data_IF_557250956810
#
_entry.id   IF_557250956810
#
_cell.length_a   1.000
_cell.length_b   1.000
_cell.length_c   1.000
_cell.angle_alpha   90.00
_cell.angle_beta   90.00
_cell.angle_gamma   90.00
#
_symmetry.space_group_name_H-M   'P 1'
#
loop_
_entity.id
_entity.type
_entity.pdbx_description
1 polymer ?
#
# COMPACT_ATOMS: atom_id res chain seq x y z
N UNK A 1 5.10 -10.00 -1.10
CA UNK A 1 5.08 -8.45 -0.11
C UNK A 1 5.04 -9.64 1.26
N UNK A 2 5.41 -8.02 2.30
CA UNK A 2 5.16 -8.16 3.76
C UNK A 2 4.09 -8.01 3.52
N UNK A 3 3.55 -8.68 5.01
CA UNK A 3 1.98 -8.71 5.29
C UNK A 3 1.38 -6.76 5.46
N UNK A 4 2.55 -6.19 5.88
CA UNK A 4 2.26 -4.30 5.79
C UNK A 4 2.15 -3.89 4.38
N UNK A 5 2.74 -4.14 3.18
CA UNK A 5 2.83 -3.96 1.93
C UNK A 5 1.57 -4.34 1.37
N UNK A 6 1.22 -5.21 1.53
CA UNK A 6 -0.36 -5.78 1.00
C UNK A 6 -1.20 -5.07 1.68
N UNK A 7 -1.33 -4.81 2.86
CA UNK A 7 -2.42 -4.41 3.37
C UNK A 7 -2.30 -2.34 2.78
N UNK A 8 -1.30 -1.87 2.63
CA UNK A 8 -1.45 -1.24 2.63
C UNK A 8 -1.72 -0.60 0.92
N UNK A 9 -1.14 -1.52 0.28
CA UNK A 9 -1.62 -1.84 -1.30
C UNK A 9 -3.20 -2.23 -1.48
N UNK A 10 -3.58 -2.87 -0.47
CA UNK A 10 -5.57 -3.52 -0.76
C UNK A 10 -6.30 -2.06 -0.07
N UNK A 11 -5.47 -1.54 0.74
CA UNK A 11 -6.51 0.06 1.15
C UNK A 11 -5.93 0.81 0.38
N UNK A 12 -4.82 1.37 -0.50
CA UNK A 12 -4.59 2.38 -1.20
C UNK A 12 -6.10 1.62 -2.57
N UNK A 13 -5.37 0.55 -3.09
CA UNK A 13 -6.49 0.39 -4.44
C UNK A 13 -8.27 -0.57 -3.91
N UNK A 14 -8.26 -0.27 -3.02
CA UNK A 14 -9.44 -0.62 -2.71
C UNK A 14 -10.11 -2.18 -2.85
N UNK A 15 -8.62 -2.94 -3.07
CA UNK A 15 -8.80 -4.86 -3.20
C UNK A 15 -9.49 -4.83 -1.94
N UNK A 16 -10.28 -6.40 -2.24
CA UNK A 16 -10.61 -6.82 -3.45
C UNK A 16 -12.45 -6.25 -3.82
N UNK A 17 -12.41 -5.13 -3.62
CA UNK A 17 -13.75 -4.82 -4.20
C UNK A 17 -14.26 -3.21 -2.83
N UNK A 18 -13.32 -3.10 -2.19
CA UNK A 18 -13.63 -1.85 -1.20
C UNK A 18 -13.43 -0.63 -1.41
N UNK A 19 -13.48 0.39 -1.21
CA UNK A 19 -13.21 1.99 -1.71
C UNK A 19 -11.33 2.14 -1.49
N UNK A 20 -11.07 3.04 -2.50
CA UNK A 20 -10.17 3.22 -2.01
C UNK A 20 -9.94 4.34 -1.23
N UNK A 21 -8.84 4.41 -0.51
CA UNK A 21 -8.27 5.20 0.25
C UNK A 21 -7.47 6.18 -0.25
N UNK A 22 -7.50 6.98 0.38
CA UNK A 22 -5.62 7.84 0.00
C UNK A 22 -4.89 7.86 1.30
N UNK A 23 -3.55 8.13 0.74
CA UNK A 23 -2.25 7.41 1.74
C UNK A 23 -2.41 8.30 2.76
N UNK A 24 -3.28 9.49 3.14
CA UNK A 24 -3.39 10.15 4.40
C UNK A 24 -4.56 9.48 5.19
N UNK A 25 -5.29 8.70 4.23
CA UNK A 25 -6.36 7.71 5.07
C UNK A 25 -6.01 6.80 5.77
N UNK A 26 -4.95 5.91 4.91
CA UNK A 26 -4.54 5.01 4.96
C UNK A 26 -3.12 5.08 6.21
N UNK A 27 -2.66 6.37 6.04
CA UNK A 27 -1.99 6.32 7.20
C UNK A 27 -2.59 6.56 8.83
N UNK A 28 -3.98 7.19 8.77
CA UNK A 28 -4.85 7.65 10.24
C UNK A 28 -5.52 5.84 10.43
N UNK A 29 -5.71 4.99 9.62
CA UNK A 29 -6.01 3.72 9.74
C UNK A 29 -5.30 2.96 10.29
N UNK A 30 -3.74 2.61 10.22
CA UNK A 30 -2.66 2.13 10.38
C UNK A 30 -1.78 2.27 11.94
N UNK A 31 -2.04 3.57 11.66
CA UNK A 31 -1.85 4.55 12.76
C UNK A 31 0.31 5.17 12.35
N UNK A 32 0.40 5.20 11.22
CA UNK A 32 1.38 5.46 10.88
C UNK A 32 1.29 7.00 9.74
N UNK A 33 2.76 7.42 9.57
CA UNK A 33 2.45 8.72 8.97
C UNK A 33 2.53 8.48 6.97
N UNK A 34 1.98 9.83 7.03
CA UNK A 34 1.42 9.63 5.51
C UNK A 34 2.63 9.47 4.79
N UNK A 35 3.98 10.04 4.95
CA UNK A 35 5.25 9.69 4.39
C UNK A 35 5.61 8.19 4.37
N UNK A 36 5.25 7.54 5.21
CA UNK A 36 5.79 6.17 5.67
C UNK A 36 4.84 5.42 4.81
N UNK A 37 3.09 5.68 4.59
CA UNK A 37 2.71 5.19 3.65
C UNK A 37 3.02 5.33 2.39
N UNK A 38 3.18 6.45 1.96
CA UNK A 38 4.28 6.77 0.34
C UNK A 38 5.51 5.54 0.17
N UNK A 39 6.14 5.50 1.22
CA UNK A 39 7.68 5.00 1.07
C UNK A 39 7.24 3.35 1.20
N UNK A 40 6.34 2.79 1.60
CA UNK A 40 5.54 1.53 2.04
C UNK A 40 4.71 1.26 0.37
N UNK A 41 4.25 2.02 0.21
CA UNK A 41 3.49 2.11 -1.56
C UNK A 41 4.33 1.57 -2.39
N UNK A 42 5.40 2.41 -2.71
CA UNK A 42 6.42 2.85 -3.25
C UNK A 42 7.35 1.79 -3.75
N UNK A 43 7.74 1.11 -2.43
CA UNK A 43 8.38 -0.23 -2.19
C UNK A 43 7.20 -1.74 -2.74
N UNK A 44 6.67 -1.53 -2.17
CA UNK A 44 5.56 -2.85 -3.09
C UNK A 44 5.32 -2.84 -4.44
N UNK A 45 4.81 -1.75 -5.01
CA UNK A 45 4.66 -1.50 -6.24
C UNK A 45 6.06 -1.66 -7.18
N UNK A 46 7.47 -1.66 -6.43
CA UNK A 46 8.38 -1.90 -7.00
C UNK A 46 8.52 -3.75 -6.77
N UNK A 47 8.46 -4.00 -5.85
CA UNK A 47 8.23 -5.75 -5.78
C UNK A 47 7.37 -6.31 -6.65
N UNK A 48 6.09 -5.80 -6.92
CA UNK A 48 5.18 -6.44 -7.55
C UNK A 48 6.01 -6.16 -9.45
N UNK A 49 6.61 -5.41 -9.95
CA UNK A 49 6.55 -5.10 -10.82
C UNK A 49 8.11 -5.91 -10.93
N UNK A 50 8.82 -6.40 -10.28
CA UNK A 50 9.96 -6.93 -10.39
C UNK A 50 9.38 -8.77 -10.61
N UNK A 51 8.59 -8.79 -9.61
CA UNK A 51 7.86 -10.35 -9.48
C UNK A 51 6.95 -10.18 -11.35
N UNK A 52 6.49 -9.37 -11.90
CA UNK A 52 5.71 -9.64 -12.37
C UNK A 52 6.97 -10.03 -13.88
N UNK A 53 8.14 -9.57 -13.87
CA UNK A 53 9.00 -9.01 -14.84
C UNK A 53 10.58 -9.82 -15.29
N UNK A 54 10.80 -9.75 -13.95
CA UNK A 54 11.79 -10.41 -13.51
C UNK A 54 11.57 -11.97 -13.37
#
# INVERSE_FOLDING_TARGET
LSPREKEVLYLRYGLPGGTELTQKEVGKRLGISRSYVSRIEKRALLRLRDAAWG
#
